data_IF_382781091870
#
_entry.id   IF_382781091870
#
_cell.length_a   1.000
_cell.length_b   1.000
_cell.length_c   1.000
_cell.angle_alpha   90.00
_cell.angle_beta   90.00
_cell.angle_gamma   90.00
#
_symmetry.space_group_name_H-M   'P 1'
#
loop_
_entity.id
_entity.type
_entity.pdbx_description
1 polymer ?
#
# COMPACT_ATOMS: atom_id res chain seq x y z
N UNK A 1 20.73 2.69 -23.92
CA UNK A 1 21.60 2.20 -22.38
C UNK A 1 20.73 3.12 -21.15
N UNK A 2 20.13 2.18 -20.78
CA UNK A 2 19.39 2.51 -19.38
C UNK A 2 20.93 3.04 -18.43
N UNK A 3 20.61 4.14 -17.30
CA UNK A 3 21.54 4.10 -16.37
C UNK A 3 21.36 3.83 -15.03
N UNK A 4 21.91 2.33 -15.45
CA UNK A 4 21.64 1.53 -13.52
C UNK A 4 22.00 2.25 -12.75
N UNK A 5 20.95 3.36 -12.04
CA UNK A 5 21.01 3.75 -10.94
C UNK A 5 21.41 3.00 -10.03
N UNK A 6 22.64 2.53 -9.36
CA UNK A 6 23.06 1.40 -8.37
C UNK A 6 22.76 1.81 -7.22
N UNK A 7 21.67 0.35 -6.41
CA UNK A 7 21.35 0.55 -5.72
C UNK A 7 22.48 0.17 -4.66
N UNK A 8 23.20 1.44 -4.44
CA UNK A 8 25.06 1.14 -3.73
C UNK A 8 24.21 0.69 -1.96
N UNK A 9 23.77 0.72 -1.59
CA UNK A 9 22.95 0.35 -0.65
C UNK A 9 21.87 -0.22 -0.38
N UNK A 10 22.31 -1.75 -0.11
CA UNK A 10 20.36 -2.30 0.04
C UNK A 10 19.87 -1.98 1.56
N UNK A 11 20.06 -1.04 1.85
CA UNK A 11 18.81 0.01 2.88
C UNK A 11 18.34 1.38 2.43
N UNK A 12 19.35 1.82 0.63
CA UNK A 12 18.90 3.53 0.85
C UNK A 12 18.00 3.34 -0.63
N UNK A 13 16.59 4.19 0.66
CA UNK A 13 15.39 4.72 -0.03
C UNK A 13 15.60 5.64 -0.53
N UNK A 14 15.03 5.95 -1.54
CA UNK A 14 15.37 7.17 -2.64
C UNK A 14 14.23 8.73 -1.81
N UNK A 15 14.71 9.56 -1.85
CA UNK A 15 14.09 10.81 -0.76
C UNK A 15 12.66 10.96 -0.99
N UNK A 16 12.65 11.20 -2.77
CA UNK A 16 11.42 10.89 -3.69
C UNK A 16 10.71 9.94 -3.22
N UNK A 17 10.81 9.07 -3.32
CA UNK A 17 9.95 7.90 -3.05
C UNK A 17 8.68 7.82 -2.08
N UNK A 18 7.66 7.18 -2.46
CA UNK A 18 6.89 6.93 -1.56
C UNK A 18 6.99 5.76 -0.91
N UNK A 19 6.91 5.94 0.40
CA UNK A 19 7.44 4.73 1.37
C UNK A 19 5.76 4.14 1.68
N UNK A 20 5.55 3.12 1.27
CA UNK A 20 4.04 2.25 2.13
C UNK A 20 4.88 1.99 3.78
N UNK A 21 4.40 2.36 4.74
CA UNK A 21 4.46 2.55 6.04
C UNK A 21 3.09 2.28 6.61
N UNK A 22 2.50 1.16 7.34
CA UNK A 22 1.31 0.75 8.22
C UNK A 22 1.51 1.52 9.21
N UNK A 23 2.14 2.18 9.56
CA UNK A 23 1.95 3.18 10.50
C UNK A 23 1.84 4.53 10.90
N UNK A 24 2.40 5.66 9.13
CA UNK A 24 1.85 6.75 8.94
C UNK A 24 0.37 7.10 8.89
N UNK A 25 0.40 8.42 9.24
CA UNK A 25 -0.67 8.88 9.60
C UNK A 25 -1.25 9.19 8.31
N UNK A 26 -0.77 10.02 7.14
CA UNK A 26 -1.41 10.30 6.12
C UNK A 26 -2.03 8.84 5.26
N UNK A 27 -2.67 8.77 4.61
CA UNK A 27 -3.40 7.68 3.87
C UNK A 27 -2.77 7.96 2.12
N UNK A 28 -2.59 6.89 1.55
CA UNK A 28 -2.44 7.34 -0.26
C UNK A 28 -3.28 7.57 -0.36
N UNK A 29 -3.51 8.39 -1.81
CA UNK A 29 -4.69 9.07 -1.96
C UNK A 29 -3.84 8.87 -4.16
N UNK A 30 -5.03 8.66 -4.70
CA UNK A 30 -5.20 8.76 -5.87
C UNK A 30 -4.25 10.27 -6.40
N UNK A 31 -4.37 10.92 -5.63
CA UNK A 31 -3.51 11.94 -5.78
C UNK A 31 -1.90 12.03 -5.86
N UNK A 32 -1.73 11.19 -5.03
CA UNK A 32 -0.32 10.73 -4.88
C UNK A 32 -0.08 9.95 -6.32
N UNK A 33 -0.39 9.73 -7.14
CA UNK A 33 0.30 9.13 -8.57
C UNK A 33 1.48 10.06 -8.75
N UNK A 34 1.44 11.42 -9.27
CA UNK A 34 2.51 11.78 -9.85
C UNK A 34 3.99 12.26 -8.70
N UNK A 35 3.73 11.53 -8.14
CA UNK A 35 4.72 11.42 -6.90
C UNK A 35 5.70 9.87 -6.78
N UNK A 36 4.47 9.23 -7.07
CA UNK A 36 4.61 7.58 -7.20
C UNK A 36 5.36 7.74 -8.59
N UNK A 37 5.14 7.91 -9.85
CA UNK A 37 5.96 7.94 -10.78
C UNK A 37 7.39 8.80 -10.91
N UNK A 38 7.06 10.03 -10.34
CA UNK A 38 8.86 10.71 -10.06
C UNK A 38 9.90 10.02 -9.16
N UNK A 39 9.33 9.72 -8.02
CA UNK A 39 10.01 9.24 -6.82
C UNK A 39 10.20 7.18 -6.63
N UNK A 40 9.13 6.57 -7.29
CA UNK A 40 8.86 5.54 -7.05
C UNK A 40 8.39 4.91 -5.99
N UNK A 41 7.82 3.74 -5.79
CA UNK A 41 7.03 3.41 -4.69
C UNK A 41 8.26 2.05 -4.20
N UNK A 42 8.34 2.38 -2.84
CA UNK A 42 9.34 1.79 -1.63
C UNK A 42 8.09 1.17 -0.40
N UNK A 43 9.00 -0.18 -0.58
CA UNK A 43 8.36 -1.19 0.39
C UNK A 43 9.16 -2.24 1.52
N UNK A 44 9.16 -1.89 2.46
CA UNK A 44 9.56 -2.80 3.78
C UNK A 44 9.45 -4.00 3.84
N UNK A 45 10.49 -5.22 2.84
CA UNK A 45 9.87 -6.30 2.95
C UNK A 45 9.94 -6.65 4.73
N UNK A 46 9.16 -7.25 5.28
CA UNK A 46 9.05 -7.87 6.74
C UNK A 46 8.19 -7.99 7.30
N UNK A 47 8.11 -9.40 8.25
CA UNK A 47 6.83 -10.60 8.72
C UNK A 47 6.96 -9.16 9.99
N UNK A 48 4.99 -10.03 9.79
CA UNK A 48 4.24 -8.85 10.89
C UNK A 48 4.84 -9.07 12.37
N UNK A 49 5.86 -9.69 12.88
CA UNK A 49 6.12 -9.90 14.10
C UNK A 49 7.01 -8.78 14.16
N UNK A 50 8.08 -8.43 13.48
CA UNK A 50 9.08 -7.62 13.33
C UNK A 50 8.72 -5.82 12.44
N UNK A 51 7.48 -6.06 12.07
CA UNK A 51 7.13 -4.46 11.52
C UNK A 51 7.45 -3.29 12.41
N UNK A 52 6.90 -3.38 13.89
CA UNK A 52 7.18 -2.57 14.96
C UNK A 52 8.73 -1.60 14.51
N UNK A 53 9.56 -3.05 14.55
CA UNK A 53 11.15 -2.35 14.48
C UNK A 53 11.79 -2.01 13.15
N UNK A 54 11.05 -3.00 11.92
CA UNK A 54 11.11 -2.59 10.74
C UNK A 54 11.53 -1.06 10.90
N UNK A 55 9.62 -0.47 11.29
CA UNK A 55 9.34 0.54 11.36
C UNK A 55 10.15 2.02 12.12
N UNK A 56 10.57 1.36 13.20
CA UNK A 56 11.17 2.01 14.88
C UNK A 56 11.97 3.55 14.39
N UNK A 57 12.68 3.45 13.16
CA UNK A 57 13.70 4.59 12.72
C UNK A 57 12.90 5.23 11.74
N UNK A 58 13.23 6.82 11.40
CA UNK A 58 12.17 7.40 10.79
C UNK A 58 12.72 6.98 8.86
N UNK A 59 11.84 6.68 8.32
CA UNK A 59 12.28 5.88 7.44
C UNK A 59 12.30 7.75 6.38
N UNK A 60 13.29 7.68 5.55
CA UNK A 60 13.73 9.00 4.57
C UNK A 60 12.90 8.92 3.52
N UNK A 61 11.63 9.49 3.13
CA UNK A 61 10.87 9.67 1.96
C UNK A 61 9.42 10.25 2.83
N UNK A 62 8.69 10.20 1.69
CA UNK A 62 6.99 10.37 1.49
C UNK A 62 6.64 9.01 2.33
N UNK A 63 6.46 9.17 3.94
CA UNK A 63 5.25 8.07 4.23
C UNK A 63 3.76 8.11 3.73
N UNK A 64 3.24 7.12 3.25
CA UNK A 64 1.85 6.65 3.10
C UNK A 64 1.55 5.74 3.70
N UNK A 65 -0.03 5.45 4.41
CA UNK A 65 -0.29 3.58 4.81
C UNK A 65 -1.34 3.94 3.72
N UNK A 66 -1.56 2.50 4.04
CA UNK A 66 -2.79 1.61 2.44
C UNK A 66 -3.98 2.20 3.43
N UNK A 67 -5.11 2.26 2.93
CA UNK A 67 -6.24 2.59 3.43
C UNK A 67 -6.46 0.92 3.50
N UNK A 68 -7.84 0.42 4.14
CA UNK A 68 -8.33 -0.79 5.01
C UNK A 68 -8.82 -1.85 4.34
N UNK A 69 -7.78 -3.04 3.68
CA UNK A 69 -8.10 -3.92 2.99
C UNK A 69 -7.89 -5.02 3.59
N UNK A 70 -8.67 -6.32 3.06
CA UNK A 70 -8.90 -7.80 3.56
C UNK A 70 -7.23 -8.09 2.64
N UNK A 71 -6.55 -9.03 3.58
CA UNK A 71 -5.72 -10.10 2.95
C UNK A 71 -6.28 -11.38 2.51
N UNK A 72 -5.49 -11.17 1.54
CA UNK A 72 -5.73 -13.14 0.55
C UNK A 72 -4.65 -13.84 0.86
N UNK A 73 -3.73 -13.35 1.27
CA UNK A 73 -2.51 -14.48 1.70
C UNK A 73 -2.67 -15.48 2.39
N UNK A 74 -2.22 -16.92 2.44
CA UNK A 74 -2.68 -17.78 3.16
C UNK A 74 -2.34 -17.52 4.10
N UNK A 75 -1.22 -17.33 4.77
CA UNK A 75 -0.88 -17.00 6.26
C UNK A 75 -1.89 -16.04 6.90
N UNK A 76 -2.65 -15.18 5.99
CA UNK A 76 -3.41 -13.75 6.61
C UNK A 76 -4.73 -13.74 6.41
N UNK A 77 -5.29 -14.84 5.56
CA UNK A 77 -6.74 -14.32 5.11
C UNK A 77 -7.27 -14.10 5.12
N UNK A 78 -8.70 -13.43 5.28
CA UNK A 78 -9.17 -12.37 5.69
C UNK A 78 -9.24 -11.63 7.19
N UNK A 79 -7.72 -11.28 7.41
CA UNK A 79 -7.74 -10.50 8.26
C UNK A 79 -7.39 -8.74 7.92
N UNK A 80 -7.71 -7.87 8.38
CA UNK A 80 -8.02 -6.53 8.42
C UNK A 80 -6.61 -6.08 8.09
N UNK A 81 -5.84 -5.39 7.61
CA UNK A 81 -4.42 -4.74 7.00
C UNK A 81 -3.45 -5.43 6.94
N UNK A 82 -3.54 -6.40 7.70
CA UNK A 82 -2.22 -7.33 7.57
C UNK A 82 -1.81 -8.14 6.60
N UNK A 83 -1.70 -7.06 5.24
CA UNK A 83 -1.58 -7.30 4.12
C UNK A 83 0.10 -7.72 3.74
N UNK A 84 -0.04 -8.84 2.90
CA UNK A 84 1.77 -9.10 2.23
C UNK A 84 2.40 -7.96 1.21
N UNK A 85 3.38 -7.88 1.72
CA UNK A 85 4.54 -6.78 0.71
C UNK A 85 3.72 -6.85 -0.99
N UNK A 86 3.36 -8.33 -1.08
CA UNK A 86 2.92 -7.99 -2.69
C UNK A 86 1.55 -7.55 -2.89
N UNK A 87 0.81 -7.89 -2.23
CA UNK A 87 -0.90 -7.07 -1.99
C UNK A 87 -0.44 -5.73 -1.58
N UNK A 88 0.09 -5.60 -0.63
CA UNK A 88 1.28 -3.65 -0.45
C UNK A 88 1.00 -2.71 -1.58
N UNK A 89 2.33 -3.57 -2.48
CA UNK A 89 2.37 -2.84 -3.48
C UNK A 89 1.49 -3.21 -4.82
N UNK A 90 0.42 -3.89 -4.60
CA UNK A 90 -1.09 -3.82 -5.93
C UNK A 90 -1.71 -3.13 -5.50
N UNK A 91 -2.32 -3.04 -4.09
CA UNK A 91 -3.06 -2.62 -3.72
C UNK A 91 -2.42 -0.48 -3.92
N UNK A 92 -1.36 -0.53 -3.89
CA UNK A 92 -0.99 1.35 -3.95
C UNK A 92 -0.69 1.42 -5.68
N UNK A 93 -0.41 0.63 -6.46
CA UNK A 93 -0.61 0.55 -7.95
C UNK A 93 -1.89 0.95 -8.59
N UNK A 94 -2.56 -0.15 -8.04
CA UNK A 94 -4.44 0.20 -8.45
C UNK A 94 -4.82 1.38 -7.70
N UNK A 95 -4.71 1.94 -6.58
CA UNK A 95 -5.21 3.55 -5.65
C UNK A 95 -4.59 4.38 -6.48
N UNK A 96 -3.07 4.32 -6.90
CA UNK A 96 -2.78 5.15 -7.67
C UNK A 96 -2.65 5.30 -9.64
N UNK A 97 -4.20 4.04 -9.76
CA UNK A 97 -4.38 4.19 -11.19
C UNK A 97 -3.63 3.37 -12.00
N UNK A 98 -2.50 2.58 -11.03
CA UNK A 98 -1.78 1.73 -12.48
C UNK A 98 -2.56 0.38 -12.44
N UNK A 99 -3.86 0.04 -12.93
CA UNK A 99 -4.49 -1.23 -12.53
C UNK A 99 -3.63 -2.50 -13.15
N UNK A 100 -3.57 -2.29 -14.49
CA UNK A 100 -2.49 -3.02 -14.91
C UNK A 100 -1.02 -3.91 -14.44
N UNK A 101 -0.80 -2.91 -14.27
CA UNK A 101 0.76 -2.71 -13.25
C UNK A 101 0.49 -3.55 -11.81
N UNK A 102 -0.71 -3.12 -11.08
CA UNK A 102 -1.37 -4.26 -10.07
C UNK A 102 -1.85 -5.94 -10.38
N UNK A 103 -2.34 -5.70 -11.62
CA UNK A 103 -2.85 -7.10 -12.33
C UNK A 103 -1.33 -8.20 -12.31
N UNK A 104 -0.55 -7.42 -13.20
CA UNK A 104 0.79 -8.18 -13.50
C UNK A 104 1.47 -9.02 -12.50
N UNK A 105 1.40 -7.77 -10.90
CA UNK A 105 2.36 -8.38 -10.18
C UNK A 105 1.54 -8.91 -8.76
N UNK A 106 0.44 -8.95 -9.13
CA UNK A 106 -0.19 -10.37 -8.01
C UNK A 106 -0.75 -10.99 -8.88
N UNK A 107 -0.26 -11.46 -10.13
CA UNK A 107 -0.08 -12.78 -10.72
C UNK A 107 0.78 -13.46 -10.18
N UNK A 108 2.33 -12.65 -9.44
CA UNK A 108 3.56 -13.61 -9.35
C UNK A 108 3.17 -14.64 -8.38
N UNK A 109 2.30 -14.69 -7.57
CA UNK A 109 1.56 -16.12 -6.93
C UNK A 109 0.30 -16.53 -7.48
N UNK A 110 0.29 -17.67 -7.52
CA UNK A 110 -1.19 -18.10 -7.74
C UNK A 110 -2.68 -17.94 -6.98
N UNK A 111 -2.31 -17.68 -5.95
CA UNK A 111 -3.26 -17.02 -4.84
C UNK A 111 -3.55 -15.69 -5.05
N UNK A 112 -2.55 -15.01 -5.23
CA UNK A 112 -2.41 -13.18 -5.57
C UNK A 112 -3.75 -12.85 -6.31
N UNK A 113 -4.20 -13.18 -7.44
CA UNK A 113 -5.90 -12.46 -7.96
C UNK A 113 -7.19 -12.26 -6.98
N UNK A 114 -6.80 -13.18 -5.91
CA UNK A 114 -7.85 -13.47 -5.54
C UNK A 114 -7.85 -11.94 -4.13
N UNK A 115 -6.96 -11.52 -4.40
CA UNK A 115 -6.77 -9.84 -3.41
C UNK A 115 -7.21 -9.40 -4.17
N UNK A 116 -7.43 -9.17 -5.13
CA UNK A 116 -8.02 -8.27 -6.37
C UNK A 116 -9.76 -8.47 -6.19
N UNK A 117 -9.55 -9.45 -6.48
CA UNK A 117 -11.40 -9.76 -6.17
C UNK A 117 -12.25 -9.49 -5.07
N UNK A 118 -11.30 -10.14 -3.77
CA UNK A 118 -11.26 -10.19 -2.17
C UNK A 118 -12.07 -8.56 -2.16
N UNK A 119 -11.40 -7.21 -2.53
CA UNK A 119 -11.06 -5.84 -2.56
C UNK A 119 -11.40 -5.16 -3.50
N UNK A 120 -12.26 -5.83 -4.59
CA UNK A 120 -12.64 -4.99 -6.02
C UNK A 120 -13.41 -3.94 -5.41
N UNK A 121 -14.24 -3.65 -4.73
CA UNK A 121 -15.17 -2.20 -4.69
C UNK A 121 -14.35 -1.09 -4.05
N UNK A 122 -14.04 -1.97 -2.75
CA UNK A 122 -12.93 -1.19 -2.26
C UNK A 122 -11.47 -0.25 -3.09
N UNK A 123 -10.97 -1.04 -3.71
CA UNK A 123 -10.08 -0.79 -4.76
C UNK A 123 -10.71 0.20 -5.38
N UNK A 124 -12.03 0.19 -6.56
CA UNK A 124 -12.36 0.82 -6.96
C UNK A 124 -12.93 2.48 -6.45
N UNK A 125 -13.07 2.42 -5.06
CA UNK A 125 -13.99 3.35 -4.29
C UNK A 125 -12.39 4.20 -4.11
N UNK A 126 -11.46 3.23 -3.53
CA UNK A 126 -10.40 4.38 -3.36
C UNK A 126 -9.36 4.73 -3.80
N UNK A 127 -9.68 4.19 -5.52
CA UNK A 127 -8.89 5.16 -6.43
C UNK A 127 -9.91 6.33 -6.88
N UNK A 128 -10.86 6.16 -6.73
CA UNK A 128 -11.69 7.53 -6.36
C UNK A 128 -11.90 8.64 -5.93
N UNK A 129 -11.13 8.16 -4.50
CA UNK A 129 -11.39 9.16 -3.46
C UNK A 129 -10.50 10.34 -3.54
N UNK A 130 -10.92 11.41 -3.22
CA UNK A 130 -10.19 12.34 -3.24
C UNK A 130 -9.68 13.11 -2.16
N UNK A 131 -9.88 12.23 -0.72
CA UNK A 131 -9.52 12.73 0.33
C UNK A 131 -9.57 12.04 1.38
N UNK A 132 -8.54 12.14 2.41
CA UNK A 132 -8.56 11.24 3.46
C UNK A 132 -10.26 10.91 4.27
N UNK A 133 -10.67 11.53 4.12
CA UNK A 133 -11.79 11.85 4.73
C UNK A 133 -12.71 11.11 4.22
N UNK A 134 -12.90 11.11 2.85
CA UNK A 134 -13.33 10.18 2.01
C UNK A 134 -12.79 8.35 2.41
N UNK A 135 -11.91 8.35 2.25
CA UNK A 135 -11.66 7.15 2.54
C UNK A 135 -12.07 6.27 4.18
N UNK A 136 -12.01 7.79 4.57
CA UNK A 136 -12.40 6.86 6.28
C UNK A 136 -14.15 6.49 6.26
N UNK A 137 -14.72 7.45 5.69
CA UNK A 137 -16.42 7.05 5.02
C UNK A 137 -16.42 5.77 4.28
N UNK A 138 -15.46 5.58 3.46
CA UNK A 138 -15.70 4.04 2.73
C UNK A 138 -15.07 3.13 3.89
N UNK A 139 -13.99 3.43 4.63
CA UNK A 139 -13.89 2.29 5.59
C UNK A 139 -14.80 2.09 6.91
N UNK A 140 -15.35 3.15 7.39
CA UNK A 140 -16.68 2.93 8.58
C UNK A 140 -17.79 2.26 7.55
N UNK A 141 -18.08 2.35 6.43
CA UNK A 141 -19.38 1.74 5.85
C UNK A 141 -18.94 0.24 5.54
N UNK A 142 -17.38 0.15 5.04
CA UNK A 142 -17.57 -1.61 4.84
C UNK A 142 -16.75 -2.22 5.85
N UNK A 143 -16.40 -1.54 6.99
CA UNK A 143 -16.02 -2.14 8.42
C UNK A 143 -16.55 -1.72 9.75
N UNK A 144 -17.71 -1.20 9.39
CA UNK A 144 -18.20 -0.82 10.59
C UNK A 144 -16.99 -0.35 12.15
N UNK A 145 -16.33 0.22 11.25
CA UNK A 145 -15.08 0.95 12.21
C UNK A 145 -15.49 2.21 13.13
N UNK A 146 -15.94 2.31 14.07
CA UNK A 146 -16.49 3.15 14.80
C UNK A 146 -14.76 4.11 15.52
N UNK A 147 -14.32 4.80 14.55
CA UNK A 147 -13.24 5.66 14.51
C UNK A 147 -13.98 6.85 14.81
N UNK A 148 -14.09 6.79 16.38
CA UNK A 148 -14.28 8.47 17.09
C UNK A 148 -12.74 8.43 17.46
N UNK A 149 -13.07 9.67 16.28
CA UNK A 149 -11.81 10.81 16.65
C UNK A 149 -11.54 10.98 18.47
N UNK A 150 -10.28 10.32 19.35
CA UNK A 150 -10.00 10.92 20.72
C UNK A 150 -8.60 12.12 20.31
#
# INVERSE_FOLDING_TARGET
MLDPTSLTRRYHIPRQAIVLNPFATTILLSQDRTQAERGGLAIVDCSWKRVKKAFSSRLKGRTRRLPYLLAANPVHYGRLFELSSLEALAAALYILGHIEQAKNIIRLYKWGPAFLSLNKNLLEEYAKAESTEAITKIEEAYFRLNLTSS
#
